data_IF_838526830500
#
_entry.id   IF_838526830500
#
_cell.length_a   1.000
_cell.length_b   1.000
_cell.length_c   1.000
_cell.angle_alpha   90.00
_cell.angle_beta   90.00
_cell.angle_gamma   90.00
#
_symmetry.space_group_name_H-M   'P 1'
#
loop_
_entity.id
_entity.type
_entity.pdbx_description
1 polymer ?
#
# COMPACT_ATOMS: atom_id res chain seq x y z
N UNK A 1 10.40 -24.12 -32.48
CA UNK A 1 10.20 -22.26 -32.59
C UNK A 1 8.80 -22.39 -31.54
N UNK A 2 8.14 -22.84 -31.90
CA UNK A 2 6.56 -22.35 -30.65
C UNK A 2 6.93 -22.78 -29.31
N UNK A 3 7.51 -23.93 -28.89
CA UNK A 3 8.33 -23.90 -27.48
C UNK A 3 9.22 -22.80 -27.09
N UNK A 4 9.99 -22.29 -27.48
CA UNK A 4 11.12 -21.42 -27.50
C UNK A 4 10.17 -20.21 -27.30
N UNK A 5 9.32 -19.87 -28.51
CA UNK A 5 8.33 -18.12 -27.96
C UNK A 5 7.21 -18.58 -26.96
N UNK A 6 6.81 -19.86 -26.43
CA UNK A 6 5.99 -19.80 -24.86
C UNK A 6 6.86 -19.50 -23.76
N UNK A 7 8.14 -20.42 -24.11
CA UNK A 7 9.09 -20.17 -22.91
C UNK A 7 10.04 -18.61 -22.40
N UNK A 8 9.66 -17.71 -23.85
CA UNK A 8 10.15 -16.42 -23.49
C UNK A 8 8.94 -15.87 -23.30
N UNK A 9 8.05 -16.01 -23.46
CA UNK A 9 6.51 -15.24 -22.92
C UNK A 9 6.68 -15.61 -21.43
N UNK A 10 6.51 -16.84 -21.10
CA UNK A 10 6.91 -17.13 -19.63
C UNK A 10 7.77 -16.41 -18.69
N UNK A 11 8.92 -16.11 -18.88
CA UNK A 11 10.35 -15.58 -18.79
C UNK A 11 9.97 -14.14 -18.53
N UNK A 12 9.50 -13.73 -19.65
CA UNK A 12 8.64 -12.12 -19.48
C UNK A 12 8.08 -11.50 -18.49
N UNK A 13 6.69 -12.85 -18.11
CA UNK A 13 5.52 -12.26 -17.08
C UNK A 13 5.90 -12.66 -15.91
N UNK A 14 6.88 -14.22 -15.45
CA UNK A 14 7.78 -13.92 -14.37
C UNK A 14 8.99 -12.43 -13.86
N UNK A 15 9.12 -11.80 -15.05
CA UNK A 15 10.32 -10.99 -14.71
C UNK A 15 9.31 -9.78 -14.28
N UNK A 16 7.93 -9.04 -14.85
CA UNK A 16 7.11 -8.96 -14.78
C UNK A 16 6.48 -8.75 -13.25
N UNK A 17 6.15 -10.00 -13.23
CA UNK A 17 5.36 -10.07 -11.98
C UNK A 17 6.32 -9.88 -10.67
N UNK A 18 7.61 -10.76 -10.79
CA UNK A 18 8.66 -10.09 -9.84
C UNK A 18 9.44 -8.47 -9.49
N UNK A 19 8.97 -7.80 -10.51
CA UNK A 19 9.73 -6.60 -10.79
C UNK A 19 8.50 -5.73 -9.96
N UNK A 20 7.21 -6.16 -10.13
CA UNK A 20 6.34 -5.54 -9.55
C UNK A 20 6.24 -5.33 -7.50
N UNK A 21 6.01 -7.36 -7.36
CA UNK A 21 6.39 -7.19 -6.06
C UNK A 21 7.56 -6.60 -5.54
N UNK A 22 8.82 -6.64 -6.20
CA UNK A 22 9.98 -5.72 -5.82
C UNK A 22 8.97 -4.02 -5.06
N UNK A 23 8.34 -3.60 -6.00
CA UNK A 23 8.27 -2.29 -5.83
C UNK A 23 7.30 -2.22 -4.87
N UNK A 24 6.02 -2.94 -4.66
CA UNK A 24 5.12 -2.99 -3.57
C UNK A 24 6.06 -3.04 -2.63
N UNK A 25 6.65 -3.68 -2.62
CA UNK A 25 7.74 -4.30 -1.17
C UNK A 25 8.23 -2.88 -0.60
N UNK A 26 8.79 -2.33 -1.95
CA UNK A 26 9.94 -1.28 -1.44
C UNK A 26 8.69 0.16 -0.89
N UNK A 27 7.62 -0.04 -1.71
CA UNK A 27 6.79 1.32 -1.04
C UNK A 27 6.65 0.75 0.41
N UNK A 28 5.71 -0.39 0.69
CA UNK A 28 5.18 -0.69 2.18
C UNK A 28 6.34 -0.63 3.07
N UNK A 29 7.82 -0.48 2.59
CA UNK A 29 8.33 -0.63 3.71
C UNK A 29 8.83 0.98 4.16
N UNK A 30 8.22 1.61 3.64
CA UNK A 30 8.12 3.06 4.51
C UNK A 30 7.24 3.83 5.01
N UNK A 31 6.46 2.88 5.34
CA UNK A 31 5.00 3.11 6.07
C UNK A 31 5.21 1.63 7.56
N UNK A 32 4.64 2.43 8.23
CA UNK A 32 4.97 1.73 9.86
C UNK A 32 3.44 1.15 9.77
N UNK A 33 2.62 1.48 8.98
CA UNK A 33 0.87 1.02 9.28
C UNK A 33 0.45 -0.10 7.92
N UNK A 34 0.25 1.46 7.27
CA UNK A 34 -0.26 0.92 5.80
C UNK A 34 0.25 -0.11 5.39
N UNK A 35 -0.13 -0.78 4.27
CA UNK A 35 -0.03 -1.55 3.21
C UNK A 35 -0.63 -1.06 2.19
N UNK A 36 -0.12 -0.37 1.13
CA UNK A 36 -0.33 -0.87 -0.42
C UNK A 36 -0.28 -1.78 -1.22
N UNK A 37 -1.69 -2.44 -1.64
CA UNK A 37 -1.87 -3.25 -2.95
C UNK A 37 -1.94 -2.43 -4.55
N UNK A 38 -0.76 -2.34 -4.79
CA UNK A 38 -1.02 -1.51 -6.04
C UNK A 38 -1.01 -2.38 -7.19
N UNK A 39 -1.25 -3.85 -7.12
CA UNK A 39 -1.71 -4.70 -8.01
C UNK A 39 -2.61 -5.98 -7.45
N UNK A 40 -3.70 -6.33 -8.33
CA UNK A 40 -4.43 -7.46 -8.51
C UNK A 40 -3.92 -8.66 -9.39
N UNK A 41 -3.57 -10.01 -8.40
CA UNK A 41 -3.58 -10.97 -9.28
C UNK A 41 -4.94 -11.45 -10.01
N UNK A 42 -4.94 -11.58 -11.07
CA UNK A 42 -6.35 -12.26 -11.79
C UNK A 42 -6.23 -13.79 -11.46
N UNK A 43 -7.42 -14.57 -11.77
CA UNK A 43 -7.57 -16.00 -11.54
C UNK A 43 -6.65 -16.50 -12.67
N UNK A 44 -6.44 -15.76 -14.13
CA UNK A 44 -5.49 -16.06 -15.10
C UNK A 44 -4.67 -15.53 -15.12
N UNK A 45 -4.23 -15.55 -13.58
CA UNK A 45 -2.55 -14.67 -13.35
C UNK A 45 -2.25 -13.80 -13.82
N UNK A 46 -2.79 -12.81 -14.79
CA UNK A 46 -2.71 -11.78 -15.21
C UNK A 46 -2.54 -10.77 -14.10
N UNK A 47 -1.97 -9.25 -14.17
CA UNK A 47 -2.08 -8.60 -13.47
C UNK A 47 -3.31 -7.33 -14.00
N UNK A 48 -3.83 -6.86 -12.69
CA UNK A 48 -4.11 -5.86 -12.50
C UNK A 48 -3.75 -4.69 -11.95
N UNK A 49 -3.53 -3.41 -12.47
CA UNK A 49 -2.76 -2.38 -11.62
C UNK A 49 -4.21 -1.78 -11.22
N UNK A 50 -3.65 -1.68 -9.74
CA UNK A 50 -4.76 -1.21 -8.68
C UNK A 50 -4.48 0.01 -7.66
N UNK A 51 -4.62 0.43 -6.26
CA UNK A 51 -4.30 1.20 -5.54
C UNK A 51 -5.00 1.30 -4.11
N UNK A 52 -5.41 0.16 -3.38
CA UNK A 52 -5.93 -0.15 -1.75
C UNK A 52 -5.02 -0.13 -1.13
N UNK A 53 -5.87 0.76 -0.16
CA UNK A 53 -4.57 0.49 1.43
C UNK A 53 -5.28 -0.47 2.03
N UNK A 54 -4.30 -1.28 3.00
CA UNK A 54 -4.72 -1.95 3.58
C UNK A 54 -4.05 -2.57 4.64
N UNK A 55 -4.57 -2.51 5.84
CA UNK A 55 -3.92 -3.09 7.04
C UNK A 55 -4.28 -4.54 7.70
N UNK A 56 -2.82 -4.97 7.84
CA UNK A 56 -2.88 -6.82 8.37
C UNK A 56 -4.13 -7.29 7.28
N UNK A 57 -4.12 -7.03 5.86
CA UNK A 57 -5.07 -7.85 4.78
C UNK A 57 -6.37 -7.01 5.10
N UNK A 58 -6.81 -5.94 6.05
CA UNK A 58 -8.04 -6.08 5.62
C UNK A 58 -8.32 -4.41 5.05
N UNK A 59 -9.37 -4.30 4.16
CA UNK A 59 -9.14 -2.96 3.07
C UNK A 59 -9.92 -1.64 4.02
N UNK A 60 -8.83 -0.54 4.02
CA UNK A 60 -9.36 0.57 4.35
C UNK A 60 -11.16 0.79 4.44
N UNK A 61 -11.41 0.84 3.20
CA UNK A 61 -12.51 1.34 2.71
C UNK A 61 -13.95 0.48 3.21
N UNK A 62 -13.73 -0.70 3.41
CA UNK A 62 -15.01 -1.72 3.84
C UNK A 62 -14.16 -2.72 5.26
N UNK A 63 -13.24 -2.40 6.00
CA UNK A 63 -12.83 -2.97 7.04
C UNK A 63 -12.30 -2.20 8.34
N UNK A 64 -12.07 -1.34 8.12
CA UNK A 64 -11.28 -0.39 9.29
C UNK A 64 -12.33 -0.04 9.92
N UNK A 65 -12.11 -0.08 11.74
CA UNK A 65 -12.90 0.27 12.71
C UNK A 65 -12.33 1.79 12.65
N UNK A 66 -12.91 2.95 13.13
CA UNK A 66 -12.55 4.36 12.93
C UNK A 66 -11.01 4.68 13.69
N UNK A 67 -11.15 4.08 14.65
CA UNK A 67 -9.45 4.48 15.33
C UNK A 67 -8.20 4.03 14.77
N UNK A 68 -8.54 2.52 14.13
CA UNK A 68 -7.48 1.98 12.92
C UNK A 68 -7.35 2.87 11.33
N UNK A 69 -8.16 3.73 11.00
CA UNK A 69 -8.66 4.78 10.12
C UNK A 69 -7.86 6.00 10.40
N UNK A 70 -8.08 6.66 11.16
CA UNK A 70 -7.22 8.36 11.50
C UNK A 70 -6.03 7.50 11.78
N UNK A 71 -5.68 6.58 12.67
CA UNK A 71 -3.84 5.95 12.79
C UNK A 71 -3.45 5.76 11.27
N UNK A 72 -4.54 5.06 10.79
CA UNK A 72 -3.66 4.70 9.07
C UNK A 72 -3.21 6.17 8.33
N UNK A 73 -4.29 6.85 8.21
CA UNK A 73 -4.16 8.43 8.04
C UNK A 73 -3.65 9.14 8.47
N UNK A 74 -3.06 8.83 9.60
CA UNK A 74 -1.87 9.77 9.88
C UNK A 74 -0.62 9.10 9.72
N UNK A 75 -0.41 7.90 9.46
CA UNK A 75 1.06 7.09 9.24
C UNK A 75 1.20 7.50 7.65
N UNK A 76 0.11 7.78 6.71
CA UNK A 76 0.53 8.27 5.55
C UNK A 76 0.72 9.33 5.62
N UNK A 77 -0.02 10.47 5.93
CA UNK A 77 0.49 11.59 5.96
C UNK A 77 1.98 11.70 6.83
N UNK A 78 2.07 11.10 7.90
CA UNK A 78 3.84 11.10 8.29
C UNK A 78 4.63 10.71 7.30
N UNK A 79 4.87 9.60 7.13
CA UNK A 79 5.57 8.64 5.85
C UNK A 79 5.39 9.52 4.14
N UNK A 80 4.77 10.45 3.78
CA UNK A 80 4.82 11.39 2.88
C UNK A 80 5.52 12.80 3.32
N UNK A 81 4.71 13.10 4.29
CA UNK A 81 5.58 14.20 5.13
C UNK A 81 7.24 14.76 5.07
N UNK A 82 7.64 13.26 5.43
CA UNK A 82 8.63 13.06 5.78
C UNK A 82 9.67 12.50 4.21
N UNK A 83 9.10 12.13 3.91
CA UNK A 83 9.54 11.65 2.12
C UNK A 83 9.70 13.17 1.44
N UNK A 84 8.42 13.80 1.58
CA UNK A 84 9.26 15.37 0.35
C UNK A 84 9.24 16.28 1.22
N UNK A 85 9.54 15.83 2.53
CA UNK A 85 10.29 17.37 3.47
C UNK A 85 9.27 18.70 3.90
N UNK A 86 7.90 18.08 4.18
CA UNK A 86 7.10 18.92 4.39
C UNK A 86 6.30 18.81 5.56
N UNK A 87 6.19 20.19 6.17
CA UNK A 87 5.24 19.75 7.81
C UNK A 87 4.24 20.87 7.32
N UNK A 88 2.72 20.37 7.78
CA UNK A 88 1.65 20.96 8.00
C UNK A 88 0.99 20.75 9.35
N UNK A 89 0.20 21.65 9.09
CA UNK A 89 -0.94 21.59 10.90
C UNK A 89 -1.95 20.07 10.70
N UNK A 90 -2.00 19.07 11.48
CA UNK A 90 -3.26 18.01 10.66
C UNK A 90 -3.88 18.44 12.12
N UNK A 91 -5.23 18.41 11.78
CA UNK A 91 -6.60 18.40 12.37
C UNK A 91 -7.33 16.88 11.71
N UNK A 92 -7.73 16.42 13.36
CA UNK A 92 -8.12 15.03 13.49
C UNK A 92 -9.81 15.47 13.59
N UNK A 93 -10.76 15.33 13.01
CA UNK A 93 -11.80 14.69 13.09
C UNK A 93 -12.18 13.62 14.01
N UNK A 94 -13.54 13.44 14.60
CA UNK A 94 -13.58 12.75 15.63
C UNK A 94 -12.47 12.21 16.55
N UNK A 95 -11.87 13.00 16.93
CA UNK A 95 -10.69 12.64 17.73
C UNK A 95 -11.08 12.01 19.22
N UNK A 96 -12.53 11.65 19.38
CA UNK A 96 -13.27 11.03 20.42
C UNK A 96 -13.66 9.64 19.68
N UNK A 97 -13.45 9.25 19.21
CA UNK A 97 -13.17 7.72 18.47
C UNK A 97 -12.10 7.17 18.49
N UNK A 98 -10.58 7.97 19.15
CA UNK A 98 -9.87 6.83 18.85
C UNK A 98 -9.04 7.30 20.53
N UNK A 99 -7.97 6.40 21.29
CA UNK A 99 -7.68 6.58 22.42
C UNK A 99 -6.35 6.67 22.45
N UNK A 100 -5.62 6.38 21.73
CA UNK A 100 -4.05 6.80 21.25
C UNK A 100 -3.98 7.23 19.94
N UNK A 101 -3.02 8.03 19.59
CA UNK A 101 -2.57 8.61 17.98
C UNK A 101 -1.37 8.07 17.93
N UNK A 102 -0.88 7.33 16.56
CA UNK A 102 0.61 7.60 16.98
C UNK A 102 1.05 9.01 16.69
N UNK A 103 2.55 8.62 17.26
CA UNK A 103 3.11 9.84 17.14
C UNK A 103 3.58 10.74 15.47
N UNK A 104 3.05 11.93 15.57
CA UNK A 104 3.36 12.72 14.00
C UNK A 104 4.67 14.03 14.88
N UNK A 105 5.34 13.86 13.39
CA UNK A 105 6.38 14.82 13.85
C UNK A 105 6.10 16.33 12.90
N UNK A 106 4.87 16.19 12.25
CA UNK A 106 4.28 17.29 11.58
C UNK A 106 3.36 18.39 12.30
#
# INVERSE_FOLDING_TARGET
EKEKYSHDLYILKEFTTTKVKMLTENINNEFDIAEFKLFNTLVNGELEETCSTTVNGVEYDSGLNNASRINVGLDIINTLSKHFKVTAPIFIDNAESVTELIKTES
#
